data_IF_335655309306
#
_entry.id   IF_335655309306
#
_cell.length_a   1.000
_cell.length_b   1.000
_cell.length_c   1.000
_cell.angle_alpha   90.00
_cell.angle_beta   90.00
_cell.angle_gamma   90.00
#
_symmetry.space_group_name_H-M   'P 1'
#
loop_
_entity.id
_entity.type
_entity.pdbx_description
1 polymer ?
#
# COMPACT_ATOMS: atom_id res chain seq x y z
N UNK A 1 40.16 16.88 -35.03
CA UNK A 1 39.45 15.96 -35.49
C UNK A 1 38.32 15.38 -34.56
N UNK A 2 37.33 16.05 -35.22
CA UNK A 2 35.63 15.49 -34.32
C UNK A 2 36.12 13.90 -34.61
N UNK A 3 34.99 13.23 -33.48
CA UNK A 3 33.76 13.20 -33.26
C UNK A 3 33.20 12.86 -32.06
N UNK A 4 32.42 13.77 -30.80
CA UNK A 4 30.90 13.41 -31.20
C UNK A 4 29.85 12.29 -31.49
N UNK A 5 29.86 12.14 -30.52
CA UNK A 5 28.53 11.65 -29.88
C UNK A 5 27.64 10.74 -28.96
N UNK A 6 27.07 11.69 -27.53
CA UNK A 6 26.13 10.99 -27.28
C UNK A 6 24.69 10.04 -28.15
N UNK A 7 24.05 9.54 -27.52
CA UNK A 7 23.75 9.56 -26.09
C UNK A 7 22.83 8.55 -25.48
N UNK A 8 22.67 8.23 -24.62
CA UNK A 8 20.91 7.46 -23.97
C UNK A 8 21.48 5.79 -23.29
N UNK A 9 21.36 5.39 -22.20
CA UNK A 9 20.32 3.94 -21.82
C UNK A 9 20.72 4.17 -20.33
N UNK A 10 19.65 4.20 -19.48
CA UNK A 10 17.98 3.90 -19.53
C UNK A 10 17.54 4.69 -18.17
N UNK A 11 17.00 5.43 -17.95
CA UNK A 11 15.89 5.43 -16.76
C UNK A 11 16.04 3.79 -16.31
N UNK A 12 16.73 3.55 -15.41
CA UNK A 12 17.04 2.41 -14.41
C UNK A 12 15.29 2.30 -14.00
N UNK A 13 14.18 1.32 -14.74
CA UNK A 13 13.05 0.91 -15.00
C UNK A 13 12.70 0.18 -13.09
N UNK A 14 12.33 1.02 -12.49
CA UNK A 14 11.79 1.14 -11.13
C UNK A 14 10.72 0.05 -10.71
N UNK A 15 10.81 -1.36 -10.93
CA UNK A 15 9.73 -2.24 -11.02
C UNK A 15 10.08 -3.03 -9.83
N UNK A 16 11.18 -3.54 -9.93
CA UNK A 16 11.64 -4.09 -9.00
C UNK A 16 10.99 -3.85 -6.92
N UNK A 17 10.65 -2.70 -7.21
CA UNK A 17 9.97 -2.41 -5.49
C UNK A 17 8.47 -2.47 -5.14
N UNK A 18 8.17 -3.51 -6.64
CA UNK A 18 6.56 -3.53 -6.44
C UNK A 18 6.00 -4.81 -5.45
N UNK A 19 7.40 -5.55 -5.80
CA UNK A 19 6.90 -7.03 -5.09
C UNK A 19 7.32 -6.83 -3.24
N UNK A 20 7.71 -5.73 -2.91
CA UNK A 20 7.80 -5.30 -1.32
C UNK A 20 6.82 -4.91 -0.34
N UNK A 21 5.79 -4.12 -1.47
CA UNK A 21 4.66 -3.54 -0.95
C UNK A 21 3.61 -3.93 -0.23
N UNK A 22 3.58 -3.18 1.17
CA UNK A 22 2.30 -3.75 2.25
C UNK A 22 1.54 -3.34 1.34
N UNK A 23 0.09 -4.37 1.88
CA UNK A 23 -1.33 -3.80 1.90
C UNK A 23 -1.82 -2.63 2.03
N UNK A 24 -0.82 -1.99 2.98
CA UNK A 24 -1.33 -0.57 3.20
C UNK A 24 -0.90 -0.14 1.99
N UNK A 25 0.56 0.84 1.55
CA UNK A 25 0.54 1.00 0.95
C UNK A 25 -0.11 1.01 -0.45
N UNK A 26 -0.30 -0.34 -0.81
CA UNK A 26 -1.08 -0.46 -2.46
C UNK A 26 -2.52 -0.13 -2.21
N UNK A 27 -3.59 0.02 -1.01
CA UNK A 27 -4.43 0.86 -0.90
C UNK A 27 -4.50 2.26 -0.86
N UNK A 28 -3.63 2.87 -0.19
CA UNK A 28 -3.24 4.22 0.32
C UNK A 28 -2.96 5.03 -1.47
N UNK A 29 -1.98 4.47 -2.15
CA UNK A 29 -1.19 4.54 -3.66
C UNK A 29 -2.72 4.90 -4.55
N UNK A 30 -3.28 3.67 -4.54
CA UNK A 30 -4.63 3.69 -5.08
C UNK A 30 -5.53 4.04 -4.45
N UNK A 31 -6.07 4.82 -3.91
CA UNK A 31 -6.95 6.16 -3.21
C UNK A 31 -6.59 7.43 -3.45
N UNK A 32 -4.69 7.40 -3.68
CA UNK A 32 -4.02 9.13 -3.95
C UNK A 32 -4.52 9.16 -5.46
N UNK A 33 -4.21 7.64 -6.11
CA UNK A 33 -4.10 7.83 -7.09
C UNK A 33 -5.77 8.31 -7.78
N UNK A 34 -6.70 7.96 -7.45
CA UNK A 34 -8.40 8.20 -7.61
C UNK A 34 -8.83 10.15 -6.79
N UNK A 35 -7.81 10.04 -6.49
CA UNK A 35 -8.19 11.76 -5.90
C UNK A 35 -8.66 11.85 -4.98
N UNK A 36 -9.46 10.97 -3.71
CA UNK A 36 -10.17 10.13 -3.02
C UNK A 36 -10.25 10.56 -1.19
N UNK A 37 -10.22 11.85 -0.51
CA UNK A 37 -10.14 11.71 0.89
C UNK A 37 -10.31 9.90 1.29
N UNK A 38 -10.23 9.88 2.50
CA UNK A 38 -10.28 9.38 3.52
C UNK A 38 -11.56 9.06 3.89
N UNK A 39 -12.42 10.52 4.51
CA UNK A 39 -13.56 11.05 4.43
C UNK A 39 -14.81 10.49 3.79
N UNK A 40 -14.26 10.91 2.37
CA UNK A 40 -15.22 9.86 1.47
C UNK A 40 -14.98 9.01 1.14
N UNK A 41 -14.27 8.09 1.44
CA UNK A 41 -14.22 6.29 1.49
C UNK A 41 -15.15 6.55 2.91
N UNK A 42 -14.97 6.53 4.27
CA UNK A 42 -15.47 6.48 5.23
C UNK A 42 -17.16 6.96 4.96
N UNK A 43 -17.54 7.53 4.09
CA UNK A 43 -19.42 8.02 3.89
C UNK A 43 -19.47 6.92 3.14
N UNK A 44 -18.28 6.11 2.24
CA UNK A 44 -19.61 5.25 1.35
C UNK A 44 -19.30 3.48 2.09
N UNK A 45 -17.97 3.67 2.99
CA UNK A 45 -17.72 2.39 3.59
C UNK A 45 -18.53 2.06 4.83
N UNK A 46 -18.52 2.88 5.45
CA UNK A 46 -19.31 3.65 6.80
C UNK A 46 -17.77 2.89 7.56
N UNK A 47 -16.56 2.73 7.40
CA UNK A 47 -15.60 2.00 8.22
C UNK A 47 -14.95 3.78 8.39
N UNK A 48 -14.45 3.84 9.76
CA UNK A 48 -14.11 5.77 10.06
C UNK A 48 -13.16 6.13 9.49
N UNK A 49 -12.38 6.81 9.40
CA UNK A 49 -11.36 7.47 8.44
C UNK A 49 -10.18 6.89 9.62
N UNK A 50 -10.13 6.99 10.65
CA UNK A 50 -9.21 6.33 11.65
C UNK A 50 -8.48 5.01 11.35
N UNK A 51 -9.70 4.52 11.14
CA UNK A 51 -9.40 3.05 10.98
C UNK A 51 -9.06 2.64 9.30
N UNK A 52 -9.09 3.31 8.28
CA UNK A 52 -8.97 3.60 7.00
C UNK A 52 -7.29 4.25 6.99
N UNK A 53 -7.38 4.84 7.64
CA UNK A 53 -5.69 5.23 8.14
C UNK A 53 -5.00 4.38 8.64
N UNK A 54 -5.61 3.49 9.57
CA UNK A 54 -4.47 1.93 10.50
C UNK A 54 -4.15 1.96 9.36
N UNK A 55 -4.89 1.31 8.33
CA UNK A 55 -5.36 0.24 7.45
C UNK A 55 -3.77 0.57 6.67
N UNK A 56 -4.15 2.07 5.96
CA UNK A 56 -2.78 2.29 5.44
C UNK A 56 -1.59 2.43 5.94
N UNK A 57 -1.33 2.43 7.04
CA UNK A 57 0.25 2.95 8.21
C UNK A 57 0.44 1.12 8.62
N UNK A 58 -0.85 0.24 8.43
CA UNK A 58 -0.08 -0.92 8.67
C UNK A 58 -0.07 -0.60 10.42
N UNK A 59 -0.67 -0.06 10.76
CA UNK A 59 -1.12 -0.53 12.22
C UNK A 59 -2.42 -1.03 12.90
N UNK A 60 -1.97 -2.01 12.12
CA UNK A 60 -2.93 -3.19 13.00
C UNK A 60 -3.70 -3.04 14.49
N UNK A 61 -2.95 -3.03 15.71
CA UNK A 61 -3.14 -2.51 16.58
C UNK A 61 -3.90 -1.74 17.34
N UNK A 62 -4.36 -0.95 16.14
CA UNK A 62 -5.77 0.41 16.23
C UNK A 62 -7.10 -0.27 15.96
N UNK A 63 -7.20 -0.98 15.01
CA UNK A 63 -7.76 -1.63 14.45
C UNK A 63 -8.99 -2.28 15.74
N UNK A 64 -9.92 -2.37 15.63
CA UNK A 64 -11.11 -3.29 16.79
C UNK A 64 -10.82 -5.03 16.80
N UNK A 65 -9.66 -5.68 16.16
CA UNK A 65 -9.14 -6.73 15.86
C UNK A 65 -9.07 -7.22 14.22
N UNK A 66 -8.70 -7.96 14.66
CA UNK A 66 -7.80 -8.79 13.38
C UNK A 66 -9.30 -9.70 12.39
N UNK A 67 -9.98 -9.86 12.59
CA UNK A 67 -11.40 -10.21 12.17
C UNK A 67 -11.76 -9.15 11.79
N UNK A 68 -12.13 -8.01 12.19
CA UNK A 68 -12.89 -6.76 11.41
C UNK A 68 -11.56 -5.91 10.65
N UNK A 69 -10.33 -6.41 11.01
CA UNK A 69 -8.79 -5.69 9.61
C UNK A 69 -9.13 -6.13 7.97
N UNK A 70 -9.51 -7.79 8.59
CA UNK A 70 -9.70 -8.62 7.11
C UNK A 70 -10.74 -8.03 6.29
N UNK A 71 -12.13 -8.10 7.17
CA UNK A 71 -13.33 -7.28 6.48
C UNK A 71 -12.99 -6.31 5.93
N UNK A 72 -12.20 -5.30 6.51
CA UNK A 72 -11.82 -4.01 6.01
C UNK A 72 -11.29 -3.88 5.09
N UNK A 73 -10.25 -4.78 5.05
CA UNK A 73 -8.86 -4.87 3.77
C UNK A 73 -9.91 -4.89 2.56
N UNK A 74 -10.96 -6.49 2.59
CA UNK A 74 -11.50 -6.75 1.69
C UNK A 74 -12.70 -5.63 0.95
N UNK A 75 -12.99 -5.28 2.07
CA UNK A 75 -14.53 -4.16 1.25
C UNK A 75 -13.53 -2.87 1.17
N UNK A 76 -12.25 -2.51 1.14
CA UNK A 76 -11.59 -1.42 0.72
C UNK A 76 -10.91 -1.40 -0.59
N UNK A 77 -10.52 -3.04 -0.71
CA UNK A 77 -9.76 -2.87 -2.15
C UNK A 77 -10.53 -3.15 -2.78
N UNK A 78 -11.90 -3.85 -2.58
CA UNK A 78 -12.88 -3.70 -3.91
C UNK A 78 -13.89 -2.71 -4.01
N UNK A 79 -13.53 -1.46 -3.32
CA UNK A 79 -14.08 0.03 -3.36
C UNK A 79 -13.04 0.26 -4.33
N UNK A 80 -11.83 0.06 -4.52
CA UNK A 80 -10.93 0.94 -5.18
C UNK A 80 -10.42 0.25 -6.12
N UNK A 81 -11.73 -0.39 -6.86
CA UNK A 81 -11.27 -1.53 -7.86
C UNK A 81 -10.27 -2.67 -7.62
N UNK A 82 -9.49 -3.07 -7.09
CA UNK A 82 -8.64 -3.90 -6.37
C UNK A 82 -9.46 -5.25 -6.03
N UNK A 83 -8.41 -6.45 -6.33
CA UNK A 83 -8.53 -7.51 -6.30
C UNK A 83 -8.97 -8.09 -4.57
N UNK A 84 -10.06 -7.61 -3.98
CA UNK A 84 -10.63 -8.23 -2.10
C UNK A 84 -9.90 -9.68 -2.13
N UNK A 85 -9.89 -10.77 -2.53
CA UNK A 85 -9.43 -11.44 -2.04
C UNK A 85 -7.80 -12.29 -2.02
N UNK A 86 -6.71 -11.16 -2.76
CA UNK A 86 -5.55 -11.20 -3.18
C UNK A 86 -5.13 -10.20 -1.68
N UNK A 87 -5.71 -9.22 -2.04
CA UNK A 87 -5.25 -8.31 -0.97
C UNK A 87 -5.45 -8.54 0.61
N UNK A 88 -6.95 -9.58 0.61
CA UNK A 88 -6.34 -10.37 2.16
C UNK A 88 -5.62 -11.18 2.28
N UNK A 89 -5.47 -12.13 1.50
CA UNK A 89 -4.16 -12.95 1.31
C UNK A 89 -2.88 -12.45 1.16
N UNK A 90 -2.40 -11.03 1.00
CA UNK A 90 -1.04 -10.02 1.15
C UNK A 90 -1.42 -9.62 2.95
N UNK A 91 -2.50 -9.52 3.22
CA UNK A 91 -2.33 -9.32 4.15
C UNK A 91 -2.36 -9.95 5.22
N UNK A 92 -3.23 -10.57 4.92
CA UNK A 92 -2.82 -12.25 6.41
C UNK A 92 -0.93 -12.82 6.19
N UNK A 93 -0.43 -12.56 5.24
CA UNK A 93 0.92 -12.98 4.97
C UNK A 93 2.03 -11.98 5.69
N UNK A 94 1.17 -10.75 5.61
CA UNK A 94 1.97 -9.86 6.80
C UNK A 94 1.91 -9.42 7.93
N UNK A 95 0.92 -10.03 8.39
CA UNK A 95 0.39 -10.58 9.70
C UNK A 95 1.17 -11.71 10.24
N UNK A 96 1.31 -12.31 9.32
CA UNK A 96 2.45 -13.13 10.05
C UNK A 96 4.10 -13.39 10.18
N UNK A 97 4.42 -12.63 8.80
CA UNK A 97 6.09 -12.15 9.26
C UNK A 97 5.98 -10.57 8.84
N UNK A 98 6.05 -9.36 9.85
CA UNK A 98 5.72 -8.44 9.78
C UNK A 98 7.26 -7.81 9.15
N UNK A 99 6.44 -6.88 7.79
CA UNK A 99 7.57 -6.00 6.77
C UNK A 99 8.27 -5.84 7.65
N UNK A 100 10.05 -6.23 7.33
CA UNK A 100 11.56 -5.35 8.03
C UNK A 100 11.12 -3.76 7.46
N UNK A 101 10.66 -3.82 8.56
CA UNK A 101 10.98 -2.14 8.02
C UNK A 101 12.40 -1.41 7.40
N UNK A 102 12.46 -0.66 6.30
CA UNK A 102 12.99 -0.76 5.24
C UNK A 102 14.42 -0.03 5.94
N UNK A 103 15.47 -1.09 6.58
CA UNK A 103 16.66 -0.31 7.26
C UNK A 103 17.08 0.48 6.29
N UNK A 104 16.75 1.49 6.23
CA UNK A 104 17.63 2.77 5.92
C UNK A 104 18.80 2.29 6.81
N UNK A 105 20.01 1.72 6.74
CA UNK A 105 20.63 1.22 6.68
C UNK A 105 21.85 2.79 6.45
N UNK A 106 21.82 3.64 7.20
CA UNK A 106 23.07 4.97 7.85
C UNK A 106 23.75 4.38 8.54
N UNK A 107 25.20 3.98 8.20
CA UNK A 107 26.46 3.52 8.63
C UNK A 107 27.00 4.71 8.66
N UNK A 108 27.29 5.68 9.59
CA UNK A 108 28.31 6.41 9.66
C UNK A 108 29.56 6.46 8.76
#
# INVERSE_FOLDING_TARGET
MSQLTGPNSTPQKNWENLTDMTVGEILRRTRLHYGQSLTDVESILRIRAAQLQALEDGRIDLLPGRVYAIGFVRAYAEYLGLDGEKMVHLFKAQAGNPPRPRAELHFP
#
